data_IF_000181251496
#
_entry.id   IF_000181251496
#
_cell.length_a   1.000
_cell.length_b   1.000
_cell.length_c   1.000
_cell.angle_alpha   90.00
_cell.angle_beta   90.00
_cell.angle_gamma   90.00
#
_symmetry.space_group_name_H-M   'P 1'
#
loop_
_entity.id
_entity.type
_entity.pdbx_description
1 polymer ?
#
# COMPACT_ATOMS: atom_id res chain seq x y z
N UNK A 1 -8.16 56.64 13.90
CA UNK A 1 -8.23 55.36 14.54
C UNK A 1 -9.75 55.05 15.30
N UNK A 2 -10.62 54.30 14.05
CA UNK A 2 -12.05 53.65 15.04
C UNK A 2 -11.55 52.78 16.21
N UNK A 3 -12.60 52.97 16.83
CA UNK A 3 -12.78 51.48 17.70
C UNK A 3 -12.95 50.21 17.50
N UNK A 4 -13.13 50.35 15.88
CA UNK A 4 -13.65 49.08 15.44
C UNK A 4 -11.87 48.78 14.93
N UNK A 5 -11.20 49.34 14.53
CA UNK A 5 -9.76 48.86 14.58
C UNK A 5 -8.53 48.36 15.28
N UNK A 6 -9.00 48.87 16.44
CA UNK A 6 -8.83 48.66 17.69
C UNK A 6 -9.03 47.22 17.74
N UNK A 7 -10.51 47.08 18.23
CA UNK A 7 -10.77 46.00 18.30
C UNK A 7 -10.06 45.06 17.10
N UNK A 8 -9.82 45.06 16.64
CA UNK A 8 -9.34 43.65 15.09
C UNK A 8 -8.16 43.38 15.64
N UNK A 9 -7.39 44.51 15.99
CA UNK A 9 -5.64 44.67 16.10
C UNK A 9 -6.07 43.33 17.68
N UNK A 10 -6.67 43.57 18.79
CA UNK A 10 -6.56 42.50 19.44
C UNK A 10 -6.84 41.34 19.54
N UNK A 11 -8.01 40.60 18.31
CA UNK A 11 -8.28 39.64 17.78
C UNK A 11 -7.30 39.40 17.13
N UNK A 12 -6.30 39.52 16.13
CA UNK A 12 -5.13 39.30 15.53
C UNK A 12 -4.46 38.85 16.46
N UNK A 13 -3.89 39.92 17.43
CA UNK A 13 -3.32 39.76 18.58
C UNK A 13 -3.35 38.20 19.40
N UNK A 14 -4.17 38.34 19.94
CA UNK A 14 -5.45 36.52 20.42
C UNK A 14 -5.07 35.72 19.56
N UNK A 15 -5.11 35.89 18.35
CA UNK A 15 -5.28 34.50 17.23
C UNK A 15 -3.54 34.29 17.07
N UNK A 16 -2.69 35.40 16.94
CA UNK A 16 -0.90 34.86 16.72
C UNK A 16 -0.61 34.28 18.30
N UNK A 17 -1.32 34.59 19.23
CA UNK A 17 -0.83 33.86 20.57
C UNK A 17 -1.17 32.92 20.84
N UNK A 18 -2.37 32.60 20.03
CA UNK A 18 -3.26 30.93 20.21
C UNK A 18 -2.34 30.08 19.54
N UNK A 19 -1.91 30.80 18.29
CA UNK A 19 -1.19 29.72 17.15
C UNK A 19 0.30 29.52 17.64
N UNK A 20 0.76 30.56 18.40
CA UNK A 20 2.38 29.93 19.06
C UNK A 20 2.42 29.18 20.63
N UNK A 21 1.55 29.13 20.97
CA UNK A 21 0.91 28.54 22.06
C UNK A 21 1.02 26.87 21.73
N UNK A 22 -0.22 26.78 20.50
CA UNK A 22 -0.14 25.17 20.03
C UNK A 22 1.02 25.33 19.43
N UNK A 23 1.97 25.84 19.07
CA UNK A 23 3.06 25.12 18.24
C UNK A 23 4.23 24.74 19.38
N UNK A 24 4.08 25.49 20.50
CA UNK A 24 4.39 25.25 21.50
C UNK A 24 4.51 23.90 22.41
N UNK A 25 3.38 23.34 22.40
CA UNK A 25 2.75 22.15 22.88
C UNK A 25 3.18 20.93 21.52
N UNK A 26 2.91 21.39 20.34
CA UNK A 26 3.58 20.39 19.12
C UNK A 26 4.78 19.87 19.42
N UNK A 27 5.68 20.85 19.99
CA UNK A 27 7.32 20.41 20.24
C UNK A 27 7.90 19.07 21.41
N UNK A 28 6.57 19.40 22.14
CA UNK A 28 6.28 18.26 23.60
C UNK A 28 6.28 17.09 23.40
N UNK A 29 5.80 16.59 22.19
CA UNK A 29 5.00 15.43 22.00
C UNK A 29 5.93 14.17 21.13
N UNK A 30 7.36 14.77 21.00
CA UNK A 30 8.06 14.16 19.94
C UNK A 30 9.35 13.26 20.78
N UNK A 31 8.73 12.57 21.63
CA UNK A 31 9.66 11.69 22.51
C UNK A 31 9.10 10.99 23.55
N UNK A 32 8.73 9.47 22.61
CA UNK A 32 9.06 8.41 23.70
C UNK A 32 9.14 7.29 22.77
N UNK A 33 10.16 6.42 22.68
CA UNK A 33 9.93 4.75 22.94
C UNK A 33 9.75 4.63 21.26
N UNK A 34 10.73 4.63 20.57
CA UNK A 34 11.47 3.49 19.62
C UNK A 34 12.37 2.53 20.54
N UNK A 35 11.33 1.51 21.46
CA UNK A 35 11.49 -0.01 21.66
C UNK A 35 9.52 -0.28 22.06
N UNK A 36 9.60 -1.28 21.01
CA UNK A 36 8.78 -2.42 20.78
C UNK A 36 9.31 -3.37 19.88
N UNK A 37 10.47 -4.43 20.55
CA UNK A 37 10.02 -5.36 19.65
C UNK A 37 8.52 -6.02 19.57
N UNK A 38 7.76 -5.58 18.93
CA UNK A 38 6.93 -6.16 18.63
C UNK A 38 7.02 -7.36 17.58
N UNK A 39 7.61 -8.60 18.37
CA UNK A 39 7.70 -10.48 17.77
C UNK A 39 5.69 -10.58 18.32
N UNK A 40 5.39 -9.81 16.97
CA UNK A 40 3.92 -10.57 17.03
C UNK A 40 4.54 -12.11 16.60
N UNK A 41 3.52 -12.96 16.67
CA UNK A 41 3.78 -14.01 15.62
C UNK A 41 2.64 -13.87 14.77
N UNK A 42 3.41 -13.27 13.57
CA UNK A 42 2.92 -13.22 12.29
C UNK A 42 4.19 -13.10 11.45
N UNK A 43 5.64 -13.37 11.78
CA UNK A 43 6.33 -13.35 11.53
C UNK A 43 6.60 -15.25 10.34
N UNK A 44 5.89 -15.23 9.39
CA UNK A 44 5.54 -16.18 8.57
C UNK A 44 7.19 -16.23 7.47
N UNK A 45 8.04 -16.72 8.10
CA UNK A 45 9.67 -17.12 6.93
C UNK A 45 10.51 -16.39 7.58
N UNK A 46 11.15 -16.03 8.27
CA UNK A 46 12.58 -15.60 7.55
C UNK A 46 12.93 -16.13 6.56
N UNK A 47 12.66 -15.23 5.10
CA UNK A 47 13.16 -15.89 3.71
C UNK A 47 14.53 -16.35 4.08
N UNK A 48 15.38 -17.33 4.32
CA UNK A 48 16.47 -17.67 4.56
C UNK A 48 17.34 -16.68 3.77
N UNK A 49 17.46 -16.05 2.59
CA UNK A 49 17.97 -15.28 1.50
C UNK A 49 17.67 -13.54 1.37
N UNK A 50 16.61 -12.98 1.76
CA UNK A 50 16.38 -11.79 1.68
C UNK A 50 16.42 -11.57 3.62
N UNK A 51 17.39 -10.34 3.41
CA UNK A 51 18.10 -9.73 4.32
C UNK A 51 16.85 -8.92 5.28
N UNK A 52 16.64 -9.14 6.23
CA UNK A 52 15.73 -8.37 7.19
C UNK A 52 16.17 -6.58 7.10
N UNK A 53 17.35 -6.01 6.66
CA UNK A 53 17.42 -4.72 6.00
C UNK A 53 16.41 -4.31 4.71
N UNK A 54 16.68 -5.14 4.03
CA UNK A 54 16.22 -5.05 3.11
C UNK A 54 14.56 -4.37 3.05
N UNK A 55 13.97 -5.55 3.84
CA UNK A 55 12.07 -6.24 3.73
C UNK A 55 11.93 -4.03 4.89
N UNK A 56 13.43 -3.90 5.49
CA UNK A 56 12.59 -2.86 6.57
C UNK A 56 12.64 -1.34 6.01
N UNK A 57 13.66 -1.74 5.06
CA UNK A 57 14.18 -0.50 3.83
C UNK A 57 12.60 0.05 3.06
N UNK A 58 12.31 -1.60 2.32
CA UNK A 58 11.00 -1.64 1.26
C UNK A 58 9.97 -1.14 2.00
N UNK A 59 9.58 -1.68 3.41
CA UNK A 59 8.27 -1.36 3.63
C UNK A 59 8.89 0.58 4.36
N UNK A 60 9.72 0.80 4.60
CA UNK A 60 10.05 2.62 5.02
C UNK A 60 9.92 3.36 3.61
N UNK A 61 9.72 3.05 2.76
CA UNK A 61 10.03 3.44 1.26
C UNK A 61 8.11 3.49 0.46
N UNK A 62 7.94 1.74 0.76
CA UNK A 62 6.37 2.19 1.15
C UNK A 62 5.68 3.44 1.76
N UNK A 63 5.56 3.36 2.98
CA UNK A 63 4.90 3.54 3.80
C UNK A 63 5.12 5.55 3.66
N UNK A 64 5.92 5.91 3.44
CA UNK A 64 6.81 7.23 3.04
C UNK A 64 6.16 7.37 1.24
N UNK A 65 5.52 7.03 0.82
CA UNK A 65 4.86 6.85 -0.40
C UNK A 65 6.33 7.70 -1.75
N UNK A 66 7.28 6.28 -1.17
CA UNK A 66 8.57 6.54 -1.84
C UNK A 66 8.19 5.96 -3.28
N UNK A 67 7.35 5.58 -3.96
CA UNK A 67 6.94 4.55 -5.15
C UNK A 67 7.79 3.81 -6.06
N UNK A 68 8.54 4.83 -6.66
CA UNK A 68 9.35 4.23 -7.22
C UNK A 68 10.32 4.01 -7.00
N UNK A 69 11.08 4.13 -5.85
CA UNK A 69 12.46 3.28 -5.07
C UNK A 69 11.74 2.05 -4.98
N UNK A 70 10.41 2.08 -3.89
CA UNK A 70 9.95 0.58 -3.85
C UNK A 70 9.76 -0.23 -4.89
N UNK A 71 9.55 0.52 -6.02
CA UNK A 71 9.35 -0.33 -7.01
C UNK A 71 10.97 -1.28 -7.66
N UNK A 72 11.75 -0.04 -7.59
CA UNK A 72 13.15 -0.51 -8.01
C UNK A 72 13.62 -1.87 -7.04
N UNK A 73 13.57 -1.25 -6.15
CA UNK A 73 14.00 -2.42 -5.36
C UNK A 73 13.26 -3.85 -5.34
N UNK A 74 12.10 -3.48 -5.26
CA UNK A 74 10.93 -4.89 -5.82
C UNK A 74 11.57 -5.41 -6.64
N UNK A 75 11.95 -5.00 -8.17
CA UNK A 75 12.40 -5.59 -9.09
C UNK A 75 13.84 -6.27 -9.00
N UNK A 76 14.62 -5.76 -8.21
CA UNK A 76 15.92 -6.50 -7.54
C UNK A 76 15.73 -7.60 -6.92
N UNK A 77 14.72 -7.64 -5.94
CA UNK A 77 14.24 -8.42 -4.98
C UNK A 77 13.69 -9.50 -5.36
N UNK A 78 12.72 -9.78 -6.46
CA UNK A 78 12.04 -10.55 -7.44
C UNK A 78 12.63 -11.25 -8.65
N UNK A 79 13.82 -10.38 -9.07
CA UNK A 79 14.56 -10.84 -9.94
C UNK A 79 15.98 -11.91 -9.04
N UNK A 80 15.89 -11.96 -7.57
CA UNK A 80 16.97 -12.81 -6.86
C UNK A 80 16.10 -13.72 -6.58
N UNK A 81 14.69 -13.72 -5.56
CA UNK A 81 13.67 -14.47 -5.58
C UNK A 81 12.33 -14.52 -5.68
N UNK A 82 12.58 -15.42 -7.29
CA UNK A 82 11.00 -15.05 -8.12
C UNK A 82 10.22 -15.90 -7.44
N UNK A 83 10.17 -16.81 -6.67
CA UNK A 83 9.28 -17.88 -6.29
C UNK A 83 8.80 -16.59 -4.87
N UNK A 84 9.04 -15.73 -4.05
CA UNK A 84 8.70 -14.91 -2.70
C UNK A 84 7.17 -14.55 -3.15
N UNK A 85 6.29 -15.10 -2.50
CA UNK A 85 5.05 -15.11 -3.07
C UNK A 85 4.91 -13.04 -2.47
N UNK A 86 5.60 -12.85 -1.00
CA UNK A 86 5.52 -11.50 -0.44
C UNK A 86 5.96 -10.58 -1.07
N UNK A 87 6.93 -10.79 -2.03
CA UNK A 87 7.23 -10.05 -3.16
C UNK A 87 6.16 -9.47 -4.07
N UNK A 88 5.66 -10.34 -4.77
CA UNK A 88 4.41 -10.30 -5.20
C UNK A 88 3.50 -9.53 -4.99
N UNK A 89 2.82 -9.51 -3.55
CA UNK A 89 2.02 -9.09 -3.19
C UNK A 89 2.89 -7.55 -2.73
N UNK A 90 3.44 -7.18 -2.30
CA UNK A 90 4.13 -6.14 -2.29
C UNK A 90 4.30 -4.99 -3.56
N UNK A 91 4.74 -5.16 -4.54
CA UNK A 91 4.30 -4.79 -5.63
C UNK A 91 2.97 -5.00 -6.42
N UNK A 92 2.46 -5.50 -5.85
CA UNK A 92 0.73 -4.85 -5.86
C UNK A 92 0.28 -4.11 -5.15
N UNK A 93 0.60 -4.06 -4.06
CA UNK A 93 0.34 -2.89 -2.72
C UNK A 93 1.00 -1.58 -3.70
N UNK A 94 2.46 -1.38 -4.21
CA UNK A 94 2.83 -0.22 -4.94
C UNK A 94 2.33 0.60 -6.16
N UNK A 95 1.37 -0.50 -6.79
CA UNK A 95 1.28 -0.62 -8.02
C UNK A 95 -0.62 0.01 -7.51
N UNK A 96 -1.18 -0.21 -6.66
CA UNK A 96 -2.18 0.08 -6.19
C UNK A 96 -2.29 1.69 -5.88
N UNK A 97 -0.98 2.03 -4.81
CA UNK A 97 -0.54 3.40 -4.71
C UNK A 97 -0.64 4.26 -5.86
N UNK A 98 -0.15 3.55 -6.93
CA UNK A 98 0.46 4.44 -7.86
C UNK A 98 -0.84 4.40 -9.01
N UNK A 99 -2.17 4.38 -8.33
CA UNK A 99 -3.52 3.86 -9.17
C UNK A 99 -3.38 3.04 -10.36
N UNK A 100 -2.52 2.05 -10.67
CA UNK A 100 -2.82 1.13 -11.80
C UNK A 100 -3.33 0.28 -11.04
N UNK A 101 -4.39 -0.30 -11.01
CA UNK A 101 -5.39 -1.28 -10.70
C UNK A 101 -5.05 -2.62 -11.57
N UNK A 102 -4.91 -2.33 -13.18
CA UNK A 102 -4.80 -3.17 -13.79
C UNK A 102 -3.61 -3.91 -13.73
N UNK A 103 -2.37 -3.59 -13.16
CA UNK A 103 -1.30 -3.60 -13.43
C UNK A 103 -1.13 -4.66 -11.97
N UNK A 104 -1.69 -3.96 -10.92
CA UNK A 104 -1.37 -4.84 -9.80
C UNK A 104 -2.63 -5.79 -9.38
N UNK A 105 -3.23 -6.03 -10.28
CA UNK A 105 -3.69 -7.49 -10.32
C UNK A 105 -3.25 -8.38 -11.19
N UNK A 106 -2.30 -8.63 -12.16
CA UNK A 106 -1.24 -9.02 -12.45
C UNK A 106 -0.37 -9.59 -11.27
N UNK A 107 0.22 -8.80 -10.49
CA UNK A 107 0.93 -9.19 -9.33
C UNK A 107 0.21 -9.89 -8.36
N UNK A 108 -1.05 -9.41 -7.77
CA UNK A 108 -2.02 -10.11 -6.75
C UNK A 108 -1.89 -11.57 -7.56
N UNK A 109 -2.26 -11.90 -8.87
CA UNK A 109 -2.34 -13.10 -9.64
C UNK A 109 -0.93 -13.88 -8.95
N UNK A 110 0.26 -13.24 -9.52
CA UNK A 110 1.38 -13.69 -9.16
C UNK A 110 1.59 -14.60 -7.64
N UNK A 111 0.99 -13.50 -6.61
CA UNK A 111 1.32 -13.68 -5.50
C UNK A 111 0.37 -14.60 -4.66
N UNK A 112 -0.70 -14.99 -5.18
CA UNK A 112 -1.52 -16.07 -4.62
C UNK A 112 -1.52 -16.83 -5.78
N UNK A 113 -0.78 -17.60 -6.48
CA UNK A 113 -0.34 -18.83 -6.93
C UNK A 113 0.80 -19.26 -6.42
N UNK A 114 1.70 -18.25 -5.64
CA UNK A 114 2.80 -18.51 -5.34
C UNK A 114 2.28 -18.65 -3.62
N UNK A 115 1.64 -18.47 -2.76
CA UNK A 115 1.20 -18.30 -1.65
C UNK A 115 -0.43 -18.23 -1.69
N UNK A 116 -1.42 -19.16 -1.80
CA UNK A 116 -2.57 -19.18 -1.68
C UNK A 116 -3.00 -18.82 -0.26
N UNK A 117 -2.45 -18.87 0.39
CA UNK A 117 -3.39 -18.45 2.29
C UNK A 117 -3.16 -17.53 2.07
N UNK A 118 -2.90 -16.01 1.12
CA UNK A 118 -3.21 -14.94 0.72
C UNK A 118 -5.10 -14.86 0.70
N UNK A 119 -5.84 -15.84 0.33
CA UNK A 119 -6.81 -15.83 0.45
C UNK A 119 -7.68 -16.87 1.55
N UNK A 120 -6.92 -17.50 2.29
CA UNK A 120 -7.63 -18.27 3.31
C UNK A 120 -7.60 -17.38 4.68
N UNK A 121 -9.10 -16.88 4.70
CA UNK A 121 -9.39 -15.75 6.01
C UNK A 121 -9.04 -16.79 7.63
N UNK A 122 -8.85 -17.60 7.08
CA UNK A 122 -8.21 -18.03 8.87
C UNK A 122 -6.62 -18.36 8.95
N UNK A 123 -6.00 -17.97 8.25
CA UNK A 123 -4.65 -18.20 8.25
C UNK A 123 -4.31 -16.13 8.53
N UNK A 124 -3.09 -15.61 9.50
CA UNK A 124 -2.83 -14.49 9.48
C UNK A 124 -2.27 -14.01 8.55
N UNK A 125 -1.82 -14.73 7.02
CA UNK A 125 -1.75 -13.86 5.89
C UNK A 125 -2.82 -13.52 4.90
N UNK A 126 -4.32 -13.69 5.27
CA UNK A 126 -4.70 -13.13 4.82
C UNK A 126 -5.02 -12.00 4.33
N UNK A 127 -5.14 -11.69 2.64
CA UNK A 127 -5.05 -10.27 2.57
C UNK A 127 -6.46 -10.25 0.84
N UNK A 128 -7.47 -11.16 1.41
CA UNK A 128 -8.68 -11.37 0.48
C UNK A 128 -8.97 -9.88 -0.33
N UNK A 129 -9.30 -8.98 1.07
CA UNK A 129 -10.24 -7.78 0.90
C UNK A 129 -9.28 -6.47 0.02
N UNK A 130 -7.94 -6.90 0.47
CA UNK A 130 -7.05 -5.98 -0.61
C UNK A 130 -7.16 -6.42 -2.23
N UNK A 131 -7.28 -7.65 -2.41
CA UNK A 131 -6.92 -7.91 -3.57
C UNK A 131 -8.75 -7.81 -4.30
N UNK A 132 -9.35 -8.15 -3.66
CA UNK A 132 -10.97 -7.77 -3.87
C UNK A 132 -11.09 -6.10 -4.46
N UNK A 133 -10.21 -5.02 -3.33
CA UNK A 133 -10.57 -3.84 -4.29
C UNK A 133 -10.02 -3.58 -5.23
N UNK A 134 -8.72 -3.96 -5.43
CA UNK A 134 -7.77 -4.52 -6.53
C UNK A 134 -8.48 -4.60 -8.27
N UNK A 135 -8.95 -5.78 -8.19
CA UNK A 135 -9.88 -6.58 -8.70
C UNK A 135 -10.90 -5.65 -9.22
N UNK A 136 -11.89 -4.96 -8.57
CA UNK A 136 -13.16 -4.45 -8.65
C UNK A 136 -13.00 -3.01 -9.52
N UNK A 137 -11.60 -2.33 -8.70
CA UNK A 137 -11.05 -1.09 -9.70
C UNK A 137 -10.52 -1.51 -10.72
N UNK A 138 -9.94 -2.30 -11.16
CA UNK A 138 -9.26 -3.32 -12.63
C UNK A 138 -10.53 -3.67 -13.19
N UNK A 139 -11.38 -4.12 -13.08
CA UNK A 139 -12.62 -4.27 -13.50
C UNK A 139 -13.25 -3.28 -14.22
N UNK A 140 -13.67 -2.18 -13.27
CA UNK A 140 -14.24 -0.94 -13.81
C UNK A 140 -13.28 0.13 -14.65
N UNK A 141 -11.88 0.43 -15.01
CA UNK A 141 -11.10 0.34 -15.78
C UNK A 141 -11.26 -0.33 -17.08
N UNK A 142 -11.04 -1.33 -17.12
CA UNK A 142 -11.37 -2.27 -18.12
C UNK A 142 -12.86 -2.10 -18.89
N UNK A 143 -13.71 -1.88 -18.23
CA UNK A 143 -15.04 -1.70 -18.87
C UNK A 143 -15.16 -0.51 -19.21
N UNK A 144 -14.05 0.70 -18.76
CA UNK A 144 -14.43 1.57 -19.24
C UNK A 144 -13.35 2.22 -20.30
N UNK A 145 -12.93 1.42 -20.29
CA UNK A 145 -11.80 1.54 -21.74
C UNK A 145 -12.19 -0.03 -23.12
N UNK A 146 -12.45 1.01 -23.78
CA UNK A 146 -12.80 0.51 -25.43
C UNK A 146 -12.19 0.00 -25.82
N UNK A 147 -12.38 -1.45 -26.40
CA UNK A 147 -11.17 -2.41 -26.58
C UNK A 147 -10.52 -1.96 -27.69
N UNK A 148 -9.29 -1.45 -28.04
CA UNK A 148 -8.94 -0.78 -29.18
C UNK A 148 -7.46 0.76 -28.41
N UNK A 149 -7.60 1.10 -27.70
CA UNK A 149 -6.59 1.88 -27.07
C UNK A 149 -5.62 0.64 -26.74
N UNK A 150 -4.04 1.60 -26.85
CA UNK A 150 -3.14 0.45 -26.29
C UNK A 150 -2.52 1.21 -24.68
N UNK A 151 -3.01 0.48 -23.49
CA UNK A 151 -2.57 0.77 -22.70
C UNK A 151 -1.41 0.20 -22.13
N UNK A 152 -0.65 0.33 -21.33
CA UNK A 152 0.69 -0.95 -20.61
C UNK A 152 0.23 -1.99 -20.57
N UNK A 153 -1.07 -2.51 -20.53
CA UNK A 153 -1.58 -3.61 -20.36
C UNK A 153 -2.44 -4.23 -21.30
N UNK A 154 -2.12 -5.29 -21.83
CA UNK A 154 -3.63 -5.57 -22.85
C UNK A 154 -4.94 -5.73 -21.70
N UNK A 155 -5.22 -4.77 -22.01
CA UNK A 155 -6.70 -5.55 -21.46
C UNK A 155 -7.80 -6.72 -21.31
N UNK A 156 -7.25 -7.40 -22.65
CA UNK A 156 -8.41 -8.49 -22.89
C UNK A 156 -7.32 -9.73 -22.00
N UNK A 157 -6.04 -9.38 -21.65
CA UNK A 157 -5.31 -10.34 -20.49
C UNK A 157 -5.92 -9.90 -19.16
N UNK A 158 -6.02 -8.69 -19.11
CA UNK A 158 -6.09 -8.00 -17.54
C UNK A 158 -7.58 -8.48 -17.15
N UNK A 159 -8.31 -8.78 -18.15
CA UNK A 159 -9.58 -9.05 -17.85
C UNK A 159 -9.48 -10.64 -17.22
N UNK A 160 -9.03 -11.26 -18.03
CA UNK A 160 -8.58 -13.17 -17.50
C UNK A 160 -7.73 -12.74 -16.29
N UNK A 161 -7.42 -11.99 -15.72
CA UNK A 161 -6.37 -12.07 -14.62
C UNK A 161 -7.73 -12.05 -13.69
N UNK A 162 -8.34 -10.49 -13.72
CA UNK A 162 -9.24 -10.11 -12.75
C UNK A 162 -10.53 -11.56 -12.83
N UNK A 163 -11.03 -11.88 -13.73
CA UNK A 163 -11.74 -13.19 -13.59
C UNK A 163 -11.27 -14.53 -12.77
N UNK A 164 -9.84 -14.78 -13.14
CA UNK A 164 -9.10 -15.36 -12.56
C UNK A 164 -8.86 -15.27 -11.28
N UNK A 165 -8.80 -14.09 -10.42
CA UNK A 165 -9.21 -13.44 -9.11
C UNK A 165 -10.53 -13.91 -8.56
N UNK A 166 -11.36 -13.75 -9.28
CA UNK A 166 -12.40 -13.28 -9.06
C UNK A 166 -13.09 -14.63 -8.31
N UNK A 167 -12.68 -15.90 -9.43
CA UNK A 167 -13.26 -16.96 -9.09
C UNK A 167 -12.23 -17.71 -7.95
N UNK A 168 -11.27 -17.01 -7.84
CA UNK A 168 -10.38 -17.43 -6.19
C UNK A 168 -10.57 -16.96 -5.00
N UNK A 169 -11.23 -15.95 -5.11
CA UNK A 169 -11.76 -15.53 -4.12
C UNK A 169 -13.20 -15.87 -3.41
N UNK A 170 -13.72 -15.75 -4.60
CA UNK A 170 -15.46 -17.00 -4.46
C UNK A 170 -15.27 -18.11 -3.40
N UNK A 171 -14.23 -19.01 -4.29
CA UNK A 171 -14.06 -20.43 -3.09
C UNK A 171 -13.39 -20.44 -1.90
N UNK A 172 -12.77 -18.95 -1.62
CA UNK A 172 -12.08 -18.92 -0.71
C UNK A 172 -13.00 -18.43 0.82
N UNK A 173 -14.03 -18.93 0.62
CA UNK A 173 -15.23 -18.24 1.88
C UNK A 173 -15.47 -19.40 2.53
N UNK A 174 -14.44 -20.78 3.06
CA UNK A 174 -14.64 -21.75 3.11
C UNK A 174 -13.99 -21.89 4.83
#
# INVERSE_FOLDING_TARGET
MDKLDKLSLVFILIFIAAVAVVSAEYRSASGKDVSRSSTGPGAAAETAGISGGQMNILNNLIETNNLQKAEALLKELIGKYPYEGSLHMLMGDVMMRKQDAVGAVFKYREAVDLEPDYLDKKTPLFQGHKIKVAVEEAKAEINETPSGKPGAHDMKSAKKEVYYLLRKLAGSCG
#
